data_IF_037164113188
#
_entry.id   IF_037164113188
#
_cell.length_a   1.000
_cell.length_b   1.000
_cell.length_c   1.000
_cell.angle_alpha   90.00
_cell.angle_beta   90.00
_cell.angle_gamma   90.00
#
_symmetry.space_group_name_H-M   'P 1'
#
loop_
_entity.id
_entity.type
_entity.pdbx_description
1 polymer ?
#
# COMPACT_ATOMS: atom_id res chain seq x y z
N UNK A 1 -5.48 11.39 -10.72
CA UNK A 1 -5.20 11.56 -9.47
C UNK A 1 -4.94 10.63 -8.43
N UNK A 2 -3.56 10.62 -8.49
CA UNK A 2 -2.84 9.47 -7.80
C UNK A 2 -3.01 9.86 -6.58
N UNK A 3 -2.89 9.46 -5.51
CA UNK A 3 -3.29 8.85 -4.11
C UNK A 3 -1.73 8.71 -3.42
N UNK A 4 -1.40 9.07 -2.37
CA UNK A 4 -0.61 8.38 -1.55
C UNK A 4 -0.97 8.67 -0.48
N UNK A 5 -0.57 7.38 0.73
CA UNK A 5 -1.36 8.03 1.93
C UNK A 5 -0.29 6.62 2.95
N UNK A 6 -0.30 7.64 4.07
CA UNK A 6 0.88 6.43 4.77
C UNK A 6 -0.11 5.93 5.82
N UNK A 7 0.58 4.66 6.52
CA UNK A 7 -0.92 3.75 7.30
C UNK A 7 -0.16 3.32 8.33
N UNK A 8 -0.30 2.88 9.76
CA UNK A 8 0.88 2.08 10.38
C UNK A 8 0.07 0.34 10.37
N UNK A 9 1.38 -0.40 10.20
CA UNK A 9 0.65 -1.63 10.68
C UNK A 9 2.25 -2.30 11.28
N UNK A 10 1.49 -3.34 11.89
CA UNK A 10 3.34 -4.48 12.75
C UNK A 10 4.26 -3.04 13.90
N UNK A 11 3.35 -2.35 13.91
CA UNK A 11 4.91 -1.02 14.63
C UNK A 11 5.27 -0.63 13.70
N UNK A 12 5.25 -0.53 12.16
CA UNK A 12 5.96 0.30 11.32
C UNK A 12 5.06 1.15 10.04
N UNK A 13 5.47 2.20 9.83
CA UNK A 13 4.76 3.16 8.64
C UNK A 13 5.46 2.67 7.45
N UNK A 14 4.00 2.34 6.91
CA UNK A 14 4.34 1.98 5.51
C UNK A 14 3.18 2.75 4.43
N UNK A 15 3.28 2.65 3.52
CA UNK A 15 2.75 3.54 2.31
C UNK A 15 1.69 2.82 1.24
N UNK A 16 0.58 3.01 1.24
CA UNK A 16 -0.52 2.59 0.06
C UNK A 16 -0.52 3.55 -1.03
N UNK A 17 -0.64 3.19 -1.97
CA UNK A 17 -0.83 3.90 -3.26
C UNK A 17 -2.25 3.98 -3.98
N UNK A 18 -2.92 5.00 -4.45
CA UNK A 18 -4.35 4.04 -4.92
C UNK A 18 -4.63 5.49 -6.41
N UNK A 19 -5.49 5.04 -7.77
CA UNK A 19 -5.46 5.95 -8.31
C UNK A 19 -7.25 5.93 -7.67
N UNK A 20 -7.73 7.70 -7.39
CA UNK A 20 -8.89 8.08 -7.60
C UNK A 20 -9.92 8.26 -8.42
N UNK A 21 -9.03 9.05 -9.47
CA UNK A 21 -9.54 9.29 -10.60
C UNK A 21 -8.48 9.36 -11.85
N UNK A 22 -8.74 8.74 -13.03
CA UNK A 22 -8.48 8.89 -14.60
C UNK A 22 -9.31 9.66 -15.71
N UNK A 23 -9.07 10.48 -16.51
CA UNK A 23 -10.15 11.57 -17.10
C UNK A 23 -10.30 10.77 -18.24
N UNK A 24 -9.28 10.07 -18.49
CA UNK A 24 -8.80 9.09 -20.17
C UNK A 24 -9.55 7.78 -20.12
N UNK A 25 -10.00 7.36 -18.97
CA UNK A 25 -10.11 5.82 -18.73
C UNK A 25 -10.59 5.40 -17.56
N UNK A 26 -10.79 3.96 -17.60
CA UNK A 26 -10.88 3.49 -16.13
C UNK A 26 -9.32 3.08 -15.42
N UNK A 27 -9.55 3.29 -14.05
CA UNK A 27 -8.37 2.58 -13.49
C UNK A 27 -8.72 1.58 -12.75
N UNK A 28 -7.87 0.85 -11.71
CA UNK A 28 -7.96 -0.07 -10.53
C UNK A 28 -8.57 0.43 -9.57
N UNK A 29 -9.42 -0.59 -9.42
CA UNK A 29 -10.23 -0.06 -7.88
C UNK A 29 -9.71 -0.43 -6.76
N UNK A 30 -8.26 -1.19 -6.50
CA UNK A 30 -7.50 -1.28 -5.45
C UNK A 30 -7.05 -0.12 -4.74
N UNK A 31 -6.49 -0.38 -3.13
CA UNK A 31 -5.41 0.39 -2.97
C UNK A 31 -4.24 -0.74 -2.85
N UNK A 32 -2.68 -0.72 -2.94
CA UNK A 32 -1.91 -1.50 -3.21
C UNK A 32 -0.71 -0.70 -2.36
N UNK A 33 -0.32 -1.70 -1.80
CA UNK A 33 1.68 -1.24 -0.77
C UNK A 33 2.16 -0.41 -1.78
N UNK A 34 2.88 0.65 -1.66
CA UNK A 34 3.91 1.29 -2.18
C UNK A 34 5.11 1.10 -1.36
N UNK A 35 6.62 0.62 -1.82
CA UNK A 35 7.53 0.37 -1.64
C UNK A 35 8.75 1.26 -2.27
N UNK A 36 9.61 1.99 -1.83
CA UNK A 36 10.52 2.77 -2.79
C UNK A 36 11.73 2.19 -0.99
N UNK A 37 12.75 1.97 -2.32
CA UNK A 37 13.90 1.19 -1.83
C UNK A 37 15.22 1.62 -2.83
N UNK A 38 16.07 1.56 -2.45
CA UNK A 38 17.28 2.07 -3.31
C UNK A 38 17.46 1.18 -4.26
N UNK A 39 17.11 -0.09 -4.79
CA UNK A 39 16.48 -0.12 -6.24
C UNK A 39 14.81 0.33 -6.98
N UNK A 40 14.29 1.29 -6.50
CA UNK A 40 13.20 2.25 -6.57
C UNK A 40 12.26 1.93 -6.42
N UNK A 41 11.25 1.40 -7.04
CA UNK A 41 9.60 1.92 -6.49
C UNK A 41 9.07 0.64 -7.04
N UNK A 42 8.63 0.08 -5.75
CA UNK A 42 7.66 -1.42 -6.31
C UNK A 42 6.21 -1.01 -5.42
N UNK A 43 5.77 -1.65 -6.06
CA UNK A 43 4.03 -1.60 -5.79
C UNK A 43 3.51 -3.18 -5.47
N UNK A 44 3.08 -3.71 -4.47
CA UNK A 44 2.76 -5.29 -3.72
C UNK A 44 1.18 -4.98 -4.18
N UNK A 45 0.87 -5.91 -3.73
CA UNK A 45 -0.65 -6.82 -3.45
C UNK A 45 -1.80 -5.89 -2.84
N UNK A 46 -2.88 -5.61 -3.64
CA UNK A 46 -3.74 -5.19 -3.06
C UNK A 46 -4.17 -5.23 -1.45
N UNK A 47 -3.99 -4.48 -0.60
CA UNK A 47 -4.32 -4.41 1.06
C UNK A 47 -5.69 -4.71 1.38
N UNK A 48 -6.13 -6.18 0.89
CA UNK A 48 -7.64 -6.82 1.08
C UNK A 48 -7.90 -6.79 2.71
N UNK A 49 -6.69 -7.06 3.26
CA UNK A 49 -7.04 -7.06 4.93
C UNK A 49 -7.40 -5.95 5.42
N UNK A 50 -7.13 -4.78 4.61
CA UNK A 50 -7.20 -3.62 5.72
C UNK A 50 -8.33 -2.84 4.92
N UNK A 51 -9.34 -2.60 5.98
CA UNK A 51 -10.30 -1.19 6.23
C UNK A 51 -9.64 0.12 6.68
N UNK A 52 -10.42 1.34 6.72
CA UNK A 52 -9.94 2.61 6.56
C UNK A 52 -8.74 3.35 6.13
N UNK A 53 -7.94 2.90 4.98
CA UNK A 53 -6.56 3.38 4.97
C UNK A 53 -6.63 4.41 4.21
N UNK A 54 -8.24 5.04 3.66
CA UNK A 54 -8.20 6.15 2.90
C UNK A 54 -8.67 7.24 4.06
N UNK A 55 -9.18 6.61 5.36
CA UNK A 55 -9.74 7.70 6.19
C UNK A 55 -8.52 8.17 7.08
N UNK A 56 -7.56 7.24 6.72
CA UNK A 56 -6.62 7.46 7.64
C UNK A 56 -6.05 6.54 9.20
N UNK A 57 -7.11 5.91 9.78
CA UNK A 57 -7.43 5.13 10.49
C UNK A 57 -7.57 3.76 10.04
N UNK A 58 -6.62 2.93 9.70
CA UNK A 58 -6.33 1.52 9.09
C UNK A 58 -7.03 0.72 10.09
N UNK A 59 -7.71 -0.14 9.87
CA UNK A 59 -8.42 -1.71 10.46
C UNK A 59 -7.73 -2.37 9.77
N UNK A 60 -6.59 -3.28 10.33
CA UNK A 60 -6.25 -4.73 9.88
C UNK A 60 -7.30 -5.69 10.09
N UNK A 61 -7.98 -6.44 8.88
CA UNK A 61 -9.17 -7.82 9.39
C UNK A 61 -8.80 -8.73 8.68
N UNK A 62 -7.74 -9.33 8.42
CA UNK A 62 -7.83 -10.69 8.14
C UNK A 62 -6.73 -11.53 9.01
N UNK A 63 -6.19 -12.57 8.57
CA UNK A 63 -5.26 -13.68 9.48
C UNK A 63 -3.39 -13.28 9.10
N UNK A 64 -3.04 -13.11 9.99
CA UNK A 64 -1.68 -12.51 9.88
C UNK A 64 -0.90 -12.79 8.46
N UNK A 65 -1.10 -12.26 7.79
CA UNK A 65 0.08 -12.43 6.54
C UNK A 65 0.95 -11.40 6.50
N UNK A 66 2.58 -11.84 5.98
CA UNK A 66 3.28 -10.91 5.90
C UNK A 66 2.44 -9.57 4.77
N UNK A 67 3.16 -8.46 5.31
CA UNK A 67 2.92 -7.00 4.46
C UNK A 67 4.19 -7.05 3.85
N UNK A 68 4.52 -6.26 2.49
CA UNK A 68 5.43 -6.22 1.81
C UNK A 68 6.42 -5.73 2.50
N UNK A 69 7.64 -6.68 2.72
CA UNK A 69 9.06 -6.57 3.52
C UNK A 69 10.29 -6.04 2.34
N UNK A 70 11.05 -5.56 3.17
CA UNK A 70 12.38 -4.88 2.31
C UNK A 70 12.46 -6.08 1.53
N UNK A 71 12.95 -5.77 0.09
CA UNK A 71 14.33 -6.85 -0.16
C UNK A 71 15.17 -7.05 0.49
N UNK A 72 15.70 -8.40 0.34
CA UNK A 72 17.13 -8.53 1.14
C UNK A 72 17.87 -7.99 0.02
N UNK A 73 18.89 -7.47 0.77
CA UNK A 73 19.90 -6.57 0.00
C UNK A 73 20.96 -7.30 -0.26
N UNK A 74 21.31 -8.65 0.27
CA UNK A 74 22.68 -9.72 0.48
C UNK A 74 23.89 -9.16 0.16
N UNK A 75 23.58 -7.54 1.46
CA UNK A 75 25.38 -7.20 1.29
C UNK A 75 26.09 -7.78 2.36
#
# INVERSE_FOLDING_TARGET
IVLVRFFEAGGRIRKAISVLKNRSGAHEDTIRELRIDVRGVRVGEPLVEFSGVLTGTPQYIGAVNPLLEDRDIGL
#
